data_IF_900643041231
#
_entry.id   IF_900643041231
#
_cell.length_a   1.000
_cell.length_b   1.000
_cell.length_c   1.000
_cell.angle_alpha   90.00
_cell.angle_beta   90.00
_cell.angle_gamma   90.00
#
_symmetry.space_group_name_H-M   'P 1'
#
loop_
_entity.id
_entity.type
_entity.pdbx_description
1 polymer ?
#
# COMPACT_ATOMS: atom_id res chain seq x y z
N UNK A 1 18.24 -12.55 -32.64
CA UNK A 1 17.20 -11.99 -31.62
C UNK A 1 16.27 -10.57 -32.26
N UNK A 2 14.76 -11.21 -32.60
CA UNK A 2 14.15 -9.96 -32.71
C UNK A 2 13.62 -9.36 -31.21
N UNK A 3 14.28 -8.06 -30.87
CA UNK A 3 13.54 -7.98 -29.89
C UNK A 3 12.26 -6.94 -30.16
N UNK A 4 11.06 -7.66 -29.69
CA UNK A 4 9.76 -7.03 -30.25
C UNK A 4 9.04 -5.96 -28.97
N UNK A 5 9.45 -5.77 -28.28
CA UNK A 5 9.53 -4.95 -26.97
C UNK A 5 10.50 -4.85 -25.97
N UNK A 6 10.67 -3.90 -25.38
CA UNK A 6 11.68 -3.56 -24.22
C UNK A 6 10.78 -2.97 -23.36
N UNK A 7 11.09 -2.67 -22.04
CA UNK A 7 10.57 -1.77 -20.80
C UNK A 7 11.46 -1.82 -19.82
N UNK A 8 11.93 0.03 -19.99
CA UNK A 8 12.86 0.20 -18.84
C UNK A 8 11.63 0.82 -17.60
N UNK A 9 12.73 0.09 -16.33
CA UNK A 9 12.01 0.10 -14.93
C UNK A 9 13.01 0.54 -14.25
N UNK A 10 12.63 1.47 -12.89
CA UNK A 10 13.31 1.40 -11.75
C UNK A 10 12.46 0.67 -10.56
N UNK A 11 13.08 -0.04 -10.07
CA UNK A 11 13.20 -1.17 -9.38
C UNK A 11 13.98 -0.42 -7.60
N UNK A 12 12.15 -0.32 -6.59
CA UNK A 12 12.90 0.33 -5.26
C UNK A 12 12.48 -0.92 -4.37
N UNK A 13 12.34 -0.24 -3.02
CA UNK A 13 12.02 -0.85 -2.06
C UNK A 13 11.57 -0.06 -1.02
N UNK A 14 10.58 -0.30 0.00
CA UNK A 14 10.14 0.77 1.31
C UNK A 14 9.97 -0.80 2.06
N UNK A 15 10.74 -0.44 3.11
CA UNK A 15 10.49 -1.80 4.42
C UNK A 15 10.46 -2.95 3.95
N UNK A 16 11.18 -3.39 2.47
CA UNK A 16 11.21 -4.71 1.77
C UNK A 16 10.18 -4.86 0.90
N UNK A 17 9.04 -3.92 1.08
CA UNK A 17 8.12 -3.98 -0.20
C UNK A 17 8.58 -3.37 -1.26
N UNK A 18 8.41 -4.34 -2.39
CA UNK A 18 8.76 -3.66 -3.96
C UNK A 18 7.93 -2.95 -4.80
N UNK A 19 8.67 -2.16 -5.23
CA UNK A 19 8.06 -1.18 -6.45
C UNK A 19 8.71 -0.89 -7.37
N UNK A 20 8.00 -1.57 -8.61
CA UNK A 20 8.68 -1.32 -9.90
C UNK A 20 8.39 -0.49 -10.83
N UNK A 21 8.86 0.73 -10.49
CA UNK A 21 8.57 2.20 -11.94
C UNK A 21 8.37 2.06 -13.10
N UNK A 22 7.76 1.95 -14.07
CA UNK A 22 7.47 1.51 -15.26
C UNK A 22 8.31 3.49 -15.79
N UNK A 23 9.65 3.25 -16.52
CA UNK A 23 9.76 4.34 -17.11
C UNK A 23 9.65 4.45 -18.53
N UNK A 24 9.58 3.44 -19.56
CA UNK A 24 9.58 3.28 -20.73
C UNK A 24 8.97 1.58 -21.48
N UNK A 25 8.22 1.91 -22.82
CA UNK A 25 8.17 1.05 -22.95
C UNK A 25 6.26 0.36 -22.76
N UNK A 26 5.97 1.57 -22.76
CA UNK A 26 4.39 1.86 -22.30
C UNK A 26 3.54 2.52 -23.04
N UNK A 27 2.55 2.39 -23.88
CA UNK A 27 1.33 2.69 -24.99
C UNK A 27 0.96 3.89 -24.01
N UNK A 28 0.41 4.73 -25.46
CA UNK A 28 -0.22 6.01 -24.84
C UNK A 28 -1.61 5.61 -24.11
N UNK A 29 -1.74 6.22 -22.50
CA UNK A 29 -3.20 5.69 -21.66
C UNK A 29 -3.92 6.72 -21.94
N UNK A 30 -5.12 6.22 -22.27
CA UNK A 30 -6.34 7.13 -21.98
C UNK A 30 -6.68 7.84 -21.42
N UNK A 31 -7.82 8.29 -21.31
CA UNK A 31 -8.77 9.51 -20.15
C UNK A 31 -8.23 10.35 -19.99
N UNK A 32 -8.93 11.34 -19.17
CA UNK A 32 -8.80 12.40 -18.36
C UNK A 32 -8.52 12.37 -17.31
N UNK A 33 -9.57 11.47 -16.56
CA UNK A 33 -8.96 11.19 -15.36
C UNK A 33 -8.25 9.80 -14.77
N UNK A 34 -7.63 9.96 -13.58
CA UNK A 34 -6.67 8.88 -13.06
C UNK A 34 -7.60 7.60 -13.49
N UNK A 35 -9.38 7.65 -12.81
CA UNK A 35 -9.94 6.63 -13.12
C UNK A 35 -10.59 5.65 -14.47
N UNK A 36 -10.27 6.78 -15.33
CA UNK A 36 -10.93 6.88 -16.71
C UNK A 36 -9.31 5.80 -17.26
N UNK A 37 -8.02 6.21 -17.14
CA UNK A 37 -6.80 5.79 -17.52
C UNK A 37 -6.55 4.76 -17.18
N UNK A 38 -6.99 4.47 -15.27
CA UNK A 38 -6.94 2.75 -14.87
C UNK A 38 -7.57 1.62 -15.44
N UNK A 39 -9.27 2.60 -15.46
CA UNK A 39 -10.06 1.83 -16.60
C UNK A 39 -9.46 1.35 -18.05
N UNK A 40 -8.87 2.08 -18.67
CA UNK A 40 -8.12 1.79 -19.97
C UNK A 40 -6.70 1.22 -19.65
N UNK A 41 -6.44 1.14 -19.11
CA UNK A 41 -5.52 -0.05 -18.55
C UNK A 41 -5.50 -1.20 -18.42
N UNK A 42 -7.10 -1.45 -17.44
CA UNK A 42 -7.50 -3.06 -16.96
C UNK A 42 -8.06 -3.39 -18.20
N UNK A 43 -8.75 -2.66 -19.30
CA UNK A 43 -9.68 -2.89 -20.46
C UNK A 43 -8.47 -3.43 -21.50
N UNK A 44 -7.25 -2.67 -21.55
CA UNK A 44 -6.84 -2.68 -22.89
C UNK A 44 -5.13 -3.33 -22.71
N UNK A 45 -4.49 -2.45 -21.34
CA UNK A 45 -3.16 -2.69 -21.19
C UNK A 45 -2.88 -3.84 -20.13
N UNK A 46 -3.58 -4.61 -19.61
CA UNK A 46 -3.60 -5.59 -18.32
C UNK A 46 -2.44 -6.51 -18.49
N UNK A 47 -1.94 -6.89 -19.57
CA UNK A 47 -0.86 -7.26 -20.37
C UNK A 47 0.00 -7.14 -19.79
N UNK A 48 0.94 -5.06 -19.35
CA UNK A 48 1.98 -5.03 -18.95
C UNK A 48 1.96 -5.56 -17.24
N UNK A 49 0.86 -5.96 -16.65
CA UNK A 49 1.03 -6.11 -15.36
C UNK A 49 1.48 -7.56 -15.28
N UNK A 50 0.96 -8.17 -16.36
CA UNK A 50 0.92 -9.91 -16.25
C UNK A 50 2.88 -10.00 -16.88
N UNK A 51 3.09 -9.47 -17.70
CA UNK A 51 4.75 -9.49 -18.41
C UNK A 51 5.27 -8.65 -17.06
N UNK A 52 5.25 -7.80 -16.35
CA UNK A 52 5.96 -7.13 -15.11
C UNK A 52 6.06 -7.52 -13.95
N UNK A 53 4.64 -7.98 -13.44
CA UNK A 53 4.37 -8.27 -12.09
C UNK A 53 4.66 -9.91 -12.01
N UNK A 54 4.07 -10.83 -12.73
CA UNK A 54 4.24 -12.56 -12.94
C UNK A 54 5.65 -12.93 -13.02
N UNK A 55 6.23 -14.06 -12.44
CA UNK A 55 7.29 -14.95 -13.03
C UNK A 55 7.45 -14.97 -14.06
N UNK A 56 8.64 -14.86 -15.16
CA UNK A 56 9.79 -14.94 -14.23
C UNK A 56 10.17 -13.43 -14.37
N UNK A 57 9.70 -12.51 -14.43
CA UNK A 57 9.98 -10.78 -14.53
C UNK A 57 9.69 -10.31 -12.96
N UNK A 58 9.10 -10.40 -12.64
CA UNK A 58 8.42 -10.60 -11.37
C UNK A 58 8.22 -11.38 -10.30
N UNK A 59 7.39 -11.20 -9.55
CA UNK A 59 7.06 -12.97 -8.35
C UNK A 59 5.79 -12.44 -8.18
N UNK A 60 4.84 -13.07 -7.12
CA UNK A 60 3.70 -13.23 -6.47
C UNK A 60 3.68 -12.10 -5.79
N UNK A 61 4.77 -11.43 -4.95
CA UNK A 61 4.74 -10.32 -4.34
C UNK A 61 4.91 -8.84 -4.82
N UNK A 62 5.05 -9.03 -6.09
CA UNK A 62 5.64 -7.89 -6.80
C UNK A 62 4.60 -6.68 -6.92
N UNK A 63 4.63 -5.29 -6.74
CA UNK A 63 4.11 -4.24 -7.26
C UNK A 63 4.54 -3.38 -8.06
N UNK A 64 4.22 -2.58 -8.77
CA UNK A 64 4.58 -1.71 -9.52
C UNK A 64 4.02 -0.12 -9.66
N UNK A 65 4.15 0.55 -10.69
CA UNK A 65 3.31 1.84 -10.96
C UNK A 65 3.58 1.91 -11.94
N UNK A 66 3.23 3.14 -12.93
CA UNK A 66 3.30 4.09 -14.22
C UNK A 66 3.04 5.35 -13.62
N UNK A 67 3.93 5.90 -13.49
CA UNK A 67 4.10 8.11 -13.74
C UNK A 67 3.20 8.00 -15.19
N UNK A 68 2.45 8.88 -14.70
CA UNK A 68 1.37 10.09 -15.97
C UNK A 68 1.20 11.32 -15.52
N UNK A 69 1.01 12.09 -16.61
CA UNK A 69 0.82 13.53 -16.84
C UNK A 69 -0.16 13.67 -15.41
N UNK A 70 -0.32 14.50 -14.91
CA UNK A 70 -1.50 15.10 -14.23
C UNK A 70 -2.65 15.05 -14.65
N UNK A 71 -4.06 14.58 -14.09
CA UNK A 71 -5.04 14.85 -14.70
C UNK A 71 -5.86 16.44 -14.28
N UNK A 72 -5.59 16.88 -12.60
CA UNK A 72 -5.76 18.11 -12.51
C UNK A 72 -4.50 18.83 -12.74
N UNK A 73 -5.05 20.13 -13.30
CA UNK A 73 -4.21 21.49 -13.38
C UNK A 73 -2.96 22.09 -12.30
N UNK A 74 -3.62 21.58 -11.01
CA UNK A 74 -2.68 21.79 -9.91
C UNK A 74 -1.78 20.73 -9.00
N UNK A 75 -2.12 19.28 -9.60
CA UNK A 75 -1.40 18.66 -9.68
C UNK A 75 0.22 18.62 -10.10
N UNK A 76 1.50 17.81 -9.61
CA UNK A 76 2.15 18.08 -9.76
C UNK A 76 2.81 16.71 -10.67
N UNK A 77 1.75 15.19 -10.89
CA UNK A 77 1.93 14.33 -11.33
C UNK A 77 0.97 13.28 -10.95
N UNK A 78 0.39 12.44 -12.28
CA UNK A 78 -0.78 11.51 -11.62
C UNK A 78 0.39 10.23 -11.30
N UNK A 79 -0.37 9.00 -10.95
CA UNK A 79 0.59 7.79 -10.58
C UNK A 79 -0.79 6.22 -10.85
N UNK A 80 -0.77 5.42 -11.65
CA UNK A 80 -1.57 4.41 -11.84
C UNK A 80 -0.48 3.11 -11.15
N UNK A 81 -0.78 2.29 -10.22
CA UNK A 81 -0.41 1.07 -9.42
C UNK A 81 -0.93 0.30 -10.10
N UNK A 82 -0.44 -0.86 -10.01
CA UNK A 82 -0.47 -2.61 -10.08
C UNK A 82 0.23 -3.19 -9.18
N UNK A 83 -0.60 -4.29 -9.26
CA UNK A 83 0.18 -6.05 -8.40
C UNK A 83 -0.17 -7.19 -9.39
N UNK A 84 -0.49 -8.47 -8.57
CA UNK A 84 -0.15 -9.29 -9.65
C UNK A 84 -2.17 -10.04 -10.04
N UNK A 85 -2.87 -9.20 -9.11
CA UNK A 85 -4.29 -9.63 -9.38
C UNK A 85 -5.22 -8.26 -10.25
N UNK A 86 -4.51 -7.28 -10.58
CA UNK A 86 -4.89 -5.89 -11.24
C UNK A 86 -4.61 -4.81 -11.09
N UNK A 87 -5.06 -3.45 -11.63
CA UNK A 87 -4.77 -1.99 -11.30
C UNK A 87 -5.12 -1.83 -9.69
N UNK A 88 -4.67 -1.38 -8.98
CA UNK A 88 -5.07 -1.15 -7.67
C UNK A 88 -5.09 0.52 -7.72
N UNK A 89 -5.89 1.34 -6.67
CA UNK A 89 -6.42 2.66 -6.51
C UNK A 89 -5.22 3.58 -6.18
N UNK A 90 -4.81 3.14 -5.11
CA UNK A 90 -3.73 4.28 -4.02
C UNK A 90 -2.86 2.52 -3.44
N UNK A 91 -1.61 3.26 -3.46
CA UNK A 91 -0.54 2.26 -2.37
C UNK A 91 0.18 3.87 -1.47
N UNK A 92 0.24 3.27 -0.14
CA UNK A 92 1.09 4.68 0.40
C UNK A 92 2.54 3.81 0.16
N UNK A 93 3.51 3.06 0.61
CA UNK A 93 4.62 2.53 0.17
C UNK A 93 4.69 3.08 -1.35
N UNK A 94 3.70 3.15 -2.06
CA UNK A 94 3.80 3.75 -3.55
C UNK A 94 4.24 4.63 -3.67
N UNK A 95 3.75 6.07 -3.09
CA UNK A 95 4.11 7.17 -3.41
C UNK A 95 5.55 7.24 -2.72
N UNK A 96 5.46 6.93 -1.32
CA UNK A 96 7.11 6.88 -0.65
C UNK A 96 8.01 6.49 -1.73
N UNK A 97 7.86 5.79 -2.68
CA UNK A 97 9.01 5.16 -3.87
C UNK A 97 9.16 6.23 -4.63
N UNK A 98 8.10 6.15 -5.46
CA UNK A 98 7.48 7.00 -6.61
C UNK A 98 8.57 8.50 -6.64
N UNK A 99 8.07 8.80 -5.29
CA UNK A 99 8.80 10.41 -4.84
C UNK A 99 10.14 10.42 -4.31
N UNK A 100 10.56 9.48 -3.88
CA UNK A 100 12.30 8.87 -4.03
C UNK A 100 13.08 9.05 -5.32
N UNK A 101 12.29 8.22 -6.33
CA UNK A 101 12.70 7.85 -7.15
C UNK A 101 12.80 8.63 -8.27
N UNK A 102 11.90 9.26 -8.26
CA UNK A 102 11.59 10.43 -9.14
C UNK A 102 13.03 11.69 -8.93
N UNK A 103 12.77 11.76 -7.21
CA UNK A 103 13.45 12.97 -6.85
C UNK A 103 15.36 12.76 -7.11
N UNK A 104 15.78 11.25 -6.71
CA UNK A 104 17.08 10.83 -6.55
C UNK A 104 17.46 10.55 -8.54
N UNK A 105 16.78 10.46 -8.85
CA UNK A 105 16.99 10.39 -10.39
C UNK A 105 16.61 11.28 -11.34
N UNK A 106 16.72 12.48 -10.58
CA UNK A 106 16.45 13.91 -11.34
C UNK A 106 15.17 13.65 -12.49
N UNK A 107 14.21 13.09 -12.13
CA UNK A 107 12.62 13.37 -12.45
C UNK A 107 12.06 14.24 -12.24
N UNK A 108 11.44 14.78 -11.29
CA UNK A 108 11.46 15.71 -9.93
C UNK A 108 12.61 16.76 -9.59
N UNK A 109 12.22 17.90 -9.67
CA UNK A 109 13.00 19.02 -9.50
C UNK A 109 12.79 19.36 -7.88
N UNK A 110 14.01 19.65 -7.05
CA UNK A 110 13.34 19.93 -5.87
C UNK A 110 14.18 21.09 -5.43
N UNK A 111 13.17 22.36 -4.94
CA UNK A 111 13.90 23.80 -4.68
C UNK A 111 14.05 24.49 -3.14
N UNK A 112 13.73 23.21 -2.66
CA UNK A 112 14.00 23.07 -1.22
C UNK A 112 13.93 21.70 0.34
N UNK A 113 14.12 22.24 0.70
CA UNK A 113 14.41 21.04 2.26
C UNK A 113 13.22 20.27 2.43
N UNK A 114 12.12 20.37 2.35
CA UNK A 114 10.64 20.37 1.97
C UNK A 114 10.17 20.66 1.47
N UNK A 115 9.77 19.53 0.38
CA UNK A 115 9.23 19.76 -1.04
C UNK A 115 7.42 18.77 -0.82
N UNK A 116 6.81 19.73 -1.05
CA UNK A 116 5.37 19.31 -1.08
C UNK A 116 5.11 18.68 -2.55
N UNK A 117 4.77 17.87 -2.79
CA UNK A 117 3.94 16.98 -3.98
C UNK A 117 2.73 16.53 -3.74
N UNK A 118 1.80 17.15 -4.71
CA UNK A 118 0.41 16.75 -5.03
C UNK A 118 0.16 16.14 -6.07
N UNK A 119 -0.60 14.51 -6.02
CA UNK A 119 -0.39 13.80 -6.56
C UNK A 119 -1.97 13.12 -7.27
N UNK A 120 -2.33 12.83 -8.39
CA UNK A 120 -3.40 12.55 -8.92
C UNK A 120 -3.49 10.96 -8.80
N UNK A 121 -4.26 10.15 -8.16
CA UNK A 121 -4.31 8.70 -7.75
C UNK A 121 -5.71 8.20 -8.34
N UNK A 122 -5.63 7.37 -8.62
CA UNK A 122 -7.26 6.67 -8.73
C UNK A 122 -8.24 6.89 -7.43
N UNK A 123 -7.58 6.65 -6.03
CA UNK A 123 -8.74 6.80 -5.28
C UNK A 123 -8.38 8.85 -5.29
N UNK A 124 -8.32 9.19 -6.06
CA UNK A 124 -8.10 10.81 -5.11
C UNK A 124 -6.80 11.39 -5.37
N UNK A 125 -7.19 12.90 -5.11
CA UNK A 125 -5.81 13.62 -4.52
C UNK A 125 -5.00 12.87 -3.28
N UNK A 126 -3.80 12.84 -3.60
CA UNK A 126 -2.30 12.66 -2.66
C UNK A 126 -1.57 13.68 -2.51
N UNK A 127 -1.55 14.25 -1.04
CA UNK A 127 -0.65 15.17 -0.50
C UNK A 127 0.67 14.25 0.08
N UNK A 128 1.65 14.69 -0.97
CA UNK A 128 2.91 14.14 -0.38
C UNK A 128 3.98 15.20 0.14
N UNK A 129 5.02 15.06 1.19
CA UNK A 129 6.04 16.20 1.52
C UNK A 129 7.43 15.00 1.49
N UNK A 130 8.37 15.22 0.56
CA UNK A 130 9.54 14.97 1.03
C UNK A 130 10.56 15.48 1.54
N UNK A 131 11.31 14.92 1.97
CA UNK A 131 12.87 15.53 2.61
C UNK A 131 14.10 15.39 2.29
N UNK A 132 14.54 16.46 1.66
CA UNK A 132 15.86 15.83 0.66
C UNK A 132 17.18 17.21 1.21
N UNK A 133 18.15 16.58 1.60
CA UNK A 133 19.18 17.37 2.04
C UNK A 133 20.26 17.79 0.70
N UNK A 134 19.75 17.63 -0.63
CA UNK A 134 20.59 18.05 -1.43
C UNK A 134 21.32 16.81 -1.81
N UNK A 135 21.35 15.62 -1.51
CA UNK A 135 22.22 14.24 -1.77
C UNK A 135 20.88 13.37 -2.04
N UNK A 136 19.90 13.20 -0.70
CA UNK A 136 19.24 11.94 -1.00
C UNK A 136 18.47 12.30 -0.43
N UNK A 137 17.23 12.11 -0.52
CA UNK A 137 15.73 11.85 0.07
C UNK A 137 15.73 11.06 1.58
N UNK A 138 15.80 12.24 2.31
CA UNK A 138 16.15 11.20 3.92
C UNK A 138 14.19 10.56 3.87
N UNK A 139 13.23 11.55 3.74
CA UNK A 139 11.99 11.00 3.85
C UNK A 139 11.31 11.09 3.05
N UNK A 140 9.57 10.27 2.99
CA UNK A 140 8.68 10.75 2.41
C UNK A 140 7.51 10.57 3.21
N UNK A 141 6.67 11.60 3.37
CA UNK A 141 5.55 11.06 4.17
C UNK A 141 4.54 11.71 3.18
N UNK A 142 3.05 11.19 2.98
CA UNK A 142 1.70 11.06 2.89
C UNK A 142 0.87 11.55 3.49
N UNK A 143 0.46 12.69 3.57
CA UNK A 143 -1.15 12.68 4.09
C UNK A 143 -2.40 11.78 3.47
N UNK A 144 -3.23 10.93 4.44
CA UNK A 144 -3.98 9.84 3.94
C UNK A 144 -5.07 10.50 3.91
N UNK A 145 -6.35 10.09 3.71
CA UNK A 145 -7.66 10.30 4.00
C UNK A 145 -8.11 9.72 5.00
N UNK A 146 -8.90 10.56 5.10
CA UNK A 146 -9.55 10.38 6.98
C UNK A 146 -9.92 8.85 7.37
N UNK A 147 -9.53 8.30 8.36
CA UNK A 147 -9.28 7.17 8.86
C UNK A 147 -9.98 6.95 10.20
N UNK A 148 -11.09 5.99 10.33
CA UNK A 148 -11.65 6.26 11.22
C UNK A 148 -12.05 4.50 11.85
N UNK A 149 -12.32 4.38 12.84
CA UNK A 149 -12.76 2.91 13.29
C UNK A 149 -14.37 2.95 13.02
N UNK A 150 -14.44 1.64 12.14
CA UNK A 150 -15.61 1.27 11.52
C UNK A 150 -16.43 0.28 12.48
N UNK A 151 -15.84 -0.19 13.05
CA UNK A 151 -16.94 -1.54 14.25
C UNK A 151 -15.66 -2.06 15.39
N UNK A 152 -15.64 -1.74 16.74
CA UNK A 152 -15.12 -1.92 17.43
C UNK A 152 -15.57 -3.56 18.05
N UNK A 153 -14.43 -4.70 18.77
CA UNK A 153 -14.39 -5.60 19.36
C UNK A 153 -15.56 -6.46 18.81
N UNK A 154 -15.61 -6.57 17.21
CA UNK A 154 -16.43 -7.49 16.58
C UNK A 154 -16.07 -9.01 16.99
N UNK A 155 -16.95 -9.51 17.22
CA UNK A 155 -16.89 -11.23 18.33
C UNK A 155 -16.23 -11.73 16.63
N UNK A 156 -15.30 -12.86 16.65
CA UNK A 156 -15.16 -13.74 15.91
C UNK A 156 -15.30 -15.28 16.52
N UNK A 157 -16.33 -16.08 15.68
CA UNK A 157 -16.09 -17.63 16.27
C UNK A 157 -16.04 -18.18 14.93
N UNK A 158 -14.47 -18.83 14.47
CA UNK A 158 -14.12 -19.26 13.48
C UNK A 158 -13.37 -20.86 14.40
N UNK A 159 -13.84 -22.32 14.16
CA UNK A 159 -13.43 -23.41 14.79
C UNK A 159 -13.97 -23.45 15.95
N UNK A 160 -12.77 -24.11 16.89
CA UNK A 160 -13.20 -24.02 18.13
C UNK A 160 -12.46 -22.27 19.07
N UNK A 161 -11.89 -21.40 17.99
CA UNK A 161 -11.53 -20.05 18.80
C UNK A 161 -12.70 -19.21 18.73
N UNK A 162 -12.83 -17.87 19.77
CA UNK A 162 -13.56 -17.25 20.04
C UNK A 162 -12.87 -15.91 20.09
N UNK A 163 -12.52 -14.66 19.52
CA UNK A 163 -11.68 -13.60 19.97
C UNK A 163 -12.76 -12.47 19.40
N UNK A 164 -11.85 -11.27 19.55
CA UNK A 164 -12.08 -9.89 18.82
C UNK A 164 -11.53 -9.82 17.79
N UNK A 165 -12.59 -8.72 17.37
CA UNK A 165 -11.33 -7.80 15.60
C UNK A 165 -12.32 -6.35 15.96
N UNK A 166 -11.11 -5.31 15.50
CA UNK A 166 -11.38 -3.96 15.24
C UNK A 166 -11.71 -3.91 13.91
N UNK A 167 -12.48 -3.57 13.38
CA UNK A 167 -12.75 -3.01 11.78
C UNK A 167 -12.01 -2.01 11.39
N UNK A 168 -11.34 -1.40 11.01
CA UNK A 168 -10.93 0.20 10.74
C UNK A 168 -10.85 0.66 9.44
N UNK A 169 -11.25 2.16 8.67
CA UNK A 169 -10.40 2.27 7.99
C UNK A 169 -9.42 3.35 7.58
N UNK A 170 -8.34 2.95 6.77
CA UNK A 170 -7.37 3.65 6.82
C UNK A 170 -7.00 4.14 4.69
N UNK A 171 -8.20 4.46 4.26
CA UNK A 171 -7.97 3.98 2.55
C UNK A 171 -8.17 2.85 1.98
N UNK A 172 -8.44 1.82 3.22
CA UNK A 172 -8.94 0.24 2.76
C UNK A 172 -9.80 0.04 4.19
N UNK A 173 -10.74 -0.99 4.16
CA UNK A 173 -11.29 -1.31 5.40
C UNK A 173 -10.03 -2.51 5.84
N UNK A 174 -9.77 -2.64 7.26
CA UNK A 174 -9.32 -3.54 7.67
C UNK A 174 -9.57 -4.25 8.92
N UNK A 175 -9.79 -5.67 9.07
CA UNK A 175 -9.45 -6.29 10.22
C UNK A 175 -8.67 -6.13 10.83
N UNK A 176 -8.55 -5.54 12.56
CA UNK A 176 -7.04 -5.78 13.13
C UNK A 176 -7.47 -6.78 14.52
N UNK A 177 -6.31 -7.83 14.57
CA UNK A 177 -6.40 -8.56 15.72
C UNK A 177 -4.94 -9.07 16.06
N UNK A 178 -5.19 -9.21 17.90
CA UNK A 178 -3.53 -9.34 18.54
C UNK A 178 -3.70 -10.73 17.96
N UNK A 179 -1.72 -10.41 17.62
CA UNK A 179 -1.35 -11.97 17.00
C UNK A 179 -1.20 -13.20 18.64
N UNK A 180 -1.68 -12.80 19.88
CA UNK A 180 -1.21 -13.68 21.23
C UNK A 180 -2.77 -13.96 21.10
N UNK A 181 -3.97 -14.15 20.74
CA UNK A 181 -5.10 -14.44 20.56
C UNK A 181 -4.61 -16.17 19.90
N UNK A 182 -3.98 -16.13 18.94
CA UNK A 182 -3.83 -17.41 18.24
C UNK A 182 -2.37 -18.26 18.80
N UNK A 183 -1.64 -17.44 20.36
CA UNK A 183 -0.32 -17.85 20.43
C UNK A 183 0.56 -17.48 19.37
N UNK A 184 0.60 -16.72 18.51
CA UNK A 184 1.71 -16.56 17.08
C UNK A 184 2.37 -15.28 17.60
N UNK A 185 3.49 -15.08 16.99
CA UNK A 185 4.05 -13.81 16.70
C UNK A 185 4.02 -13.38 15.61
N UNK A 186 4.66 -11.93 15.41
CA UNK A 186 4.90 -11.71 13.75
C UNK A 186 6.37 -11.72 13.73
N UNK A 187 6.64 -13.12 13.20
CA UNK A 187 8.14 -13.61 12.82
C UNK A 187 7.71 -14.51 11.62
N UNK A 188 9.20 -14.60 10.83
CA UNK A 188 8.84 -15.28 9.86
C UNK A 188 8.25 -17.10 9.93
N UNK A 189 8.53 -17.41 11.42
CA UNK A 189 8.36 -19.02 11.30
C UNK A 189 6.84 -19.13 11.74
N UNK A 190 5.81 -18.16 11.86
CA UNK A 190 4.56 -18.08 12.23
C UNK A 190 3.65 -17.60 10.93
N UNK A 191 4.24 -17.04 9.75
CA UNK A 191 3.42 -16.30 8.73
C UNK A 191 3.00 -17.43 8.43
N UNK A 192 3.14 -18.22 7.81
CA UNK A 192 2.44 -19.40 6.93
C UNK A 192 0.88 -19.48 8.10
N UNK A 193 0.95 -19.41 9.56
CA UNK A 193 -0.36 -19.70 10.23
C UNK A 193 -0.65 -18.26 9.98
N UNK A 194 -0.18 -17.08 10.12
CA UNK A 194 -0.62 -15.91 10.26
C UNK A 194 -1.65 -15.57 8.97
N UNK A 195 -1.27 -15.96 7.42
CA UNK A 195 -1.91 -16.02 6.28
C UNK A 195 -2.68 -16.60 6.00
N UNK A 196 -2.91 -18.09 6.72
CA UNK A 196 -3.93 -18.78 7.02
C UNK A 196 -5.15 -18.11 7.61
N UNK A 197 -4.79 -17.33 8.51
CA UNK A 197 -5.96 -16.96 9.51
C UNK A 197 -6.05 -15.58 9.13
N UNK A 198 -5.54 -14.91 8.41
CA UNK A 198 -5.92 -13.72 7.44
C UNK A 198 -7.06 -13.99 6.37
N UNK A 199 -6.91 -15.20 6.05
CA UNK A 199 -8.46 -15.11 4.65
C UNK A 199 -9.20 -15.92 5.70
N UNK A 200 -8.94 -16.84 6.76
CA UNK A 200 -10.24 -17.42 7.39
C UNK A 200 -10.97 -16.11 8.26
N UNK A 201 -9.95 -15.09 8.93
CA UNK A 201 -11.06 -13.64 9.59
C UNK A 201 -11.76 -12.91 8.29
N UNK A 202 -10.99 -12.81 7.26
CA UNK A 202 -11.61 -11.86 6.03
C UNK A 202 -13.31 -12.50 5.59
N UNK A 203 -12.94 -14.19 5.38
CA UNK A 203 -14.11 -14.86 4.67
C UNK A 203 -15.42 -15.21 6.07
N UNK A 204 -14.74 -14.65 6.81
CA UNK A 204 -15.62 -15.12 8.04
C UNK A 204 -16.45 -13.93 8.27
N UNK A 205 -15.81 -12.28 8.35
CA UNK A 205 -16.39 -11.38 8.54
C UNK A 205 -17.46 -10.79 7.44
N UNK A 206 -16.78 -11.04 6.04
CA UNK A 206 -17.85 -10.91 4.76
C UNK A 206 -19.15 -11.76 5.14
N UNK A 207 -19.12 -13.19 5.37
CA UNK A 207 -20.12 -14.22 5.64
C UNK A 207 -20.95 -13.50 6.20
N UNK A 208 -20.53 -12.41 7.70
CA UNK A 208 -21.51 -11.99 8.65
C UNK A 208 -21.87 -10.44 8.57
N UNK A 209 -21.46 -9.82 7.88
CA UNK A 209 -21.58 -8.57 7.51
C UNK A 209 -21.38 -8.25 6.39
N UNK A 210 -21.69 -6.86 6.08
CA UNK A 210 -21.61 -5.99 5.29
C UNK A 210 -20.92 -5.06 5.26
N UNK A 211 -19.46 -4.87 5.19
CA UNK A 211 -18.45 -3.12 5.04
C UNK A 211 -18.73 -2.78 4.49
N UNK A 212 -18.89 -1.35 4.40
CA UNK A 212 -18.98 -0.13 3.07
C UNK A 212 -18.93 0.64 3.61
N UNK A 213 -18.14 1.89 2.66
CA UNK A 213 -17.53 2.86 3.15
C UNK A 213 -19.10 3.74 2.93
N UNK A 214 -19.46 5.01 3.85
CA UNK A 214 -20.68 5.63 4.11
C UNK A 214 -20.82 6.52 3.15
N UNK A 215 -19.84 7.18 2.28
CA UNK A 215 -20.09 8.03 1.35
C UNK A 215 -19.34 7.46 -0.35
N UNK A 216 -18.65 6.42 -0.14
CA UNK A 216 -18.27 5.64 -1.12
C UNK A 216 -18.37 4.44 -1.63
N UNK A 217 -19.48 4.34 -2.60
CA UNK A 217 -20.12 3.13 -3.03
C UNK A 217 -19.31 1.80 -3.25
N UNK A 218 -18.19 2.16 -4.05
CA UNK A 218 -17.00 0.96 -4.78
C UNK A 218 -15.90 0.77 -3.13
N UNK A 219 -16.22 0.84 -2.45
CA UNK A 219 -15.32 0.93 -1.22
C UNK A 219 -16.16 0.16 -0.59
N UNK A 220 -15.40 -1.21 -0.47
CA UNK A 220 -16.58 -2.39 0.39
C UNK A 220 -15.64 -3.83 0.58
N UNK A 221 -16.07 -4.25 1.62
CA UNK A 221 -15.47 -5.47 2.29
C UNK A 221 -14.15 -5.14 2.89
N UNK A 222 -13.67 -6.22 3.26
CA UNK A 222 -12.26 -6.33 3.82
C UNK A 222 -11.17 -6.46 3.34
N UNK A 223 -10.33 -5.02 3.11
CA UNK A 223 -9.41 -5.23 2.35
C UNK A 223 -7.81 -6.35 2.69
N UNK A 224 -7.92 -6.58 3.48
CA UNK A 224 -6.82 -7.26 4.69
C UNK A 224 -6.97 -7.29 6.17
N UNK A 225 -6.26 -8.04 6.79
CA UNK A 225 -6.39 -8.72 8.24
C UNK A 225 -5.07 -8.04 8.58
N UNK A 226 -5.06 -6.80 9.80
CA UNK A 226 -3.77 -6.99 10.41
C UNK A 226 -3.45 -7.39 11.73
N UNK A 227 -2.90 -8.15 11.09
CA UNK A 227 -1.90 -9.01 13.24
C UNK A 227 -0.62 -8.02 13.63
N UNK A 228 -1.69 -7.27 14.80
CA UNK A 228 -0.62 -6.56 15.51
C UNK A 228 0.17 -7.71 16.48
N UNK A 229 1.42 -7.10 17.15
CA UNK A 229 1.90 -7.68 18.09
C UNK A 229 3.08 -6.89 18.95
N UNK A 230 3.40 -7.22 20.22
CA UNK A 230 4.78 -6.36 20.80
C UNK A 230 5.61 -6.30 19.76
N UNK A 231 6.47 -4.70 19.94
CA UNK A 231 7.35 -4.15 19.16
C UNK A 231 8.09 -5.43 19.26
N UNK A 232 9.23 -5.53 18.68
CA UNK A 232 10.44 -6.33 18.90
C UNK A 232 11.39 -5.11 19.23
N UNK A 233 11.70 -4.21 17.96
CA UNK A 233 12.72 -3.16 18.43
C UNK A 233 11.80 -2.26 19.89
N UNK A 234 12.97 -1.65 20.66
CA UNK A 234 12.34 -1.01 21.36
C UNK A 234 12.18 0.80 21.48
N UNK A 235 12.86 1.09 20.33
CA UNK A 235 11.71 2.71 19.76
C UNK A 235 10.60 2.42 18.85
N UNK A 236 10.34 0.76 18.58
CA UNK A 236 9.05 0.86 18.17
C UNK A 236 7.77 1.03 19.16
N UNK A 237 6.62 1.09 18.41
CA UNK A 237 5.61 1.38 19.26
C UNK A 237 4.60 -0.27 19.28
N UNK A 238 4.20 -0.75 17.99
CA UNK A 238 3.73 -1.92 17.69
C UNK A 238 4.45 -2.39 16.31
N UNK A 239 4.39 -4.00 16.40
CA UNK A 239 4.83 -4.69 15.40
C UNK A 239 3.29 -5.34 14.50
N UNK A 240 3.64 -5.35 13.07
CA UNK A 240 2.63 -5.84 12.57
C UNK A 240 2.90 -6.97 11.39
N UNK A 241 1.41 -7.58 10.66
CA UNK A 241 2.15 -7.88 9.33
C UNK A 241 0.47 -8.08 8.76
N UNK A 242 0.60 -7.74 7.25
CA UNK A 242 -0.79 -7.42 6.76
C UNK A 242 -1.12 -8.48 6.13
N UNK A 243 -1.97 -8.94 5.84
CA UNK A 243 -2.49 -10.48 4.97
C UNK A 243 -3.62 -9.86 4.23
N UNK A 244 -3.43 -9.37 2.64
CA UNK A 244 -4.05 -8.70 1.89
C UNK A 244 -4.37 -9.60 0.76
N UNK A 245 -5.43 -9.13 -0.92
CA UNK A 245 -5.66 -9.92 -1.31
C UNK A 245 -5.56 -11.41 -1.25
N UNK A 246 -5.05 -12.31 -2.45
CA UNK A 246 -5.04 -13.82 -2.17
C UNK A 246 -4.15 -14.14 -1.08
N UNK A 247 -3.99 -13.76 0.20
CA UNK A 247 -2.85 -14.52 1.16
C UNK A 247 -1.92 -13.37 1.20
N UNK A 248 -1.35 -12.83 0.35
CA UNK A 248 -0.69 -12.27 0.16
C UNK A 248 0.35 -11.26 1.24
N UNK A 249 1.53 -10.81 1.39
CA UNK A 249 2.01 -10.31 3.22
C UNK A 249 2.54 -8.95 2.40
N UNK A 250 2.34 -7.92 3.14
CA UNK A 250 2.60 -6.68 2.89
C UNK A 250 3.93 -7.11 4.17
N UNK A 251 5.50 -6.65 3.21
CA UNK A 251 6.93 -6.61 3.80
C UNK A 251 6.99 -5.55 4.77
N UNK A 252 6.58 -4.37 4.14
CA UNK A 252 5.82 -3.16 4.83
C UNK A 252 5.38 -3.13 5.91
N UNK A 253 4.77 -2.09 7.09
CA UNK A 253 4.03 -1.50 7.99
C UNK A 253 3.02 -1.52 7.32
N UNK A 254 2.56 -1.32 5.97
CA UNK A 254 1.37 -0.89 5.33
C UNK A 254 1.18 0.84 5.18
N UNK A 255 1.27 1.28 4.57
CA UNK A 255 0.53 2.57 4.84
C UNK A 255 -0.73 2.87 5.46
N UNK A 256 -1.41 2.30 4.40
CA UNK A 256 -2.86 2.40 4.69
C UNK A 256 -3.50 1.43 6.20
N UNK A 257 -2.83 0.17 6.66
CA UNK A 257 -2.85 -0.29 7.34
C UNK A 257 -2.46 0.62 8.70
N UNK A 258 -1.27 0.88 8.36
CA UNK A 258 -0.65 2.30 9.32
C UNK A 258 -1.92 3.00 10.10
N UNK A 259 -2.38 3.50 9.10
CA UNK A 259 -3.59 5.04 9.14
C UNK A 259 -4.71 4.46 9.96
N UNK A 260 -4.85 2.88 9.16
CA UNK A 260 -5.91 1.97 10.32
C UNK A 260 -5.64 2.06 11.75
N UNK A 261 -4.49 1.63 12.14
CA UNK A 261 -4.01 1.63 13.37
C UNK A 261 -4.15 2.63 13.82
N UNK A 262 -3.26 3.98 13.58
CA UNK A 262 -3.87 5.30 14.09
C UNK A 262 -5.27 5.59 14.38
N UNK A 263 -6.01 5.23 13.48
CA UNK A 263 -7.57 5.28 13.97
C UNK A 263 -7.80 4.68 15.33
N UNK A 264 -7.74 3.37 15.25
CA UNK A 264 -7.74 2.63 16.24
C UNK A 264 -7.17 2.66 17.57
N UNK A 265 -6.35 3.60 17.55
CA UNK A 265 -4.81 3.65 18.96
C UNK A 265 -5.74 5.22 19.38
N UNK A 266 -6.20 6.40 18.21
CA UNK A 266 -6.54 7.24 19.09
C UNK A 266 -8.18 7.56 19.37
N UNK A 267 -8.90 6.22 19.05
CA UNK A 267 -10.02 6.07 19.52
C UNK A 267 -10.01 5.63 20.59
N UNK A 268 -8.86 4.70 21.03
CA UNK A 268 -8.38 4.12 22.32
C UNK A 268 -7.91 4.89 23.97
N UNK A 269 -7.71 6.09 23.14
CA UNK A 269 -7.07 7.59 23.84
C UNK A 269 -5.46 6.57 23.80
N UNK A 270 -4.89 5.60 22.98
CA UNK A 270 -3.66 4.95 23.13
C UNK A 270 -2.66 5.98 22.19
N UNK A 271 -2.67 7.06 20.97
CA UNK A 271 -2.08 7.72 20.68
C UNK A 271 -2.93 9.26 20.75
N UNK A 272 -2.31 10.40 20.98
CA UNK A 272 -2.82 11.51 20.30
C UNK A 272 -2.32 12.40 19.41
N UNK A 273 -3.11 13.72 19.41
CA UNK A 273 -2.62 14.40 18.09
C UNK A 273 -1.23 14.71 18.59
N UNK A 274 -0.40 14.69 17.37
CA UNK A 274 1.08 15.30 17.81
C UNK A 274 2.39 14.08 18.06
N UNK A 275 1.78 13.05 18.77
CA UNK A 275 2.24 12.17 19.33
C UNK A 275 2.83 11.03 18.02
N UNK A 276 4.33 10.78 18.08
CA UNK A 276 4.57 9.90 17.14
C UNK A 276 4.31 7.92 17.00
N UNK A 277 3.74 7.66 16.24
CA UNK A 277 3.23 6.26 16.28
C UNK A 277 4.64 5.38 15.71
N UNK A 278 5.29 4.57 15.78
CA UNK A 278 6.52 3.92 15.33
C UNK A 278 5.85 2.38 14.71
N UNK A 279 5.67 2.05 14.15
CA UNK A 279 5.21 0.75 13.86
C UNK A 279 6.04 0.12 12.16
N UNK A 280 6.48 -0.74 13.49
CA UNK A 280 7.53 -1.76 12.74
C UNK A 280 6.52 -2.95 11.55
N UNK A 281 7.22 -3.92 11.11
CA UNK A 281 6.69 -4.83 10.14
C UNK A 281 8.39 -5.82 10.25
N UNK A 282 7.37 -7.01 9.54
CA UNK A 282 7.63 -8.21 9.54
C UNK A 282 9.34 -8.30 9.21
N UNK A 283 9.69 -7.62 8.32
CA UNK A 283 10.75 -7.20 7.90
C UNK A 283 12.05 -6.18 8.75
N UNK A 284 11.30 -5.83 10.03
CA UNK A 284 12.01 -4.25 10.72
C UNK A 284 12.15 -3.52 10.03
N UNK A 285 11.52 -3.02 9.63
CA UNK A 285 11.31 -2.05 8.65
C UNK A 285 10.09 -1.33 9.26
N UNK A 286 10.42 -0.10 9.55
CA UNK A 286 9.36 1.20 10.10
C UNK A 286 8.66 2.06 9.34
N UNK A 287 7.35 2.47 10.37
CA UNK A 287 6.49 3.44 9.55
C UNK A 287 6.52 4.16 10.49
N UNK A 288 6.63 5.99 10.63
CA UNK A 288 6.10 7.00 11.42
C UNK A 288 4.62 7.54 10.79
N UNK A 289 4.09 7.16 12.14
CA UNK A 289 2.68 7.66 11.89
C UNK A 289 2.42 8.81 13.08
N UNK A 290 1.60 9.66 12.66
CA UNK A 290 0.98 10.96 13.53
C UNK A 290 -0.19 11.00 12.94
N UNK A 291 -1.03 11.94 13.80
CA UNK A 291 -2.45 12.53 13.55
C UNK A 291 -2.31 13.69 13.46
N UNK A 292 -2.88 14.26 12.00
CA UNK A 292 -2.22 15.69 11.72
C UNK A 292 -3.58 16.40 12.35
N UNK A 293 -4.94 15.69 12.08
CA UNK A 293 -6.17 16.75 12.54
C UNK A 293 -7.31 15.85 12.85
N UNK A 294 -8.27 16.01 13.43
CA UNK A 294 -9.66 15.35 14.03
C UNK A 294 -10.71 15.62 12.72
N UNK A 295 -11.23 14.91 12.15
CA UNK A 295 -12.53 15.47 11.48
C UNK A 295 -13.83 13.94 11.81
N UNK A 296 -14.49 13.90 10.65
CA UNK A 296 -15.70 13.11 10.87
C UNK A 296 -15.96 13.06 9.09
N UNK A 297 -16.35 11.55 8.74
CA UNK A 297 -17.26 10.82 8.38
C UNK A 297 -18.45 10.32 8.04
N UNK A 298 -19.14 10.98 7.58
CA UNK A 298 -20.61 10.42 8.14
C UNK A 298 -20.94 10.69 9.91
N UNK A 299 -21.36 9.33 10.01
CA UNK A 299 -21.37 9.09 11.52
C UNK A 299 -19.82 8.41 12.31
N UNK A 300 -18.93 8.64 11.86
CA UNK A 300 -17.41 8.31 12.53
C UNK A 300 -16.58 9.20 12.63
N UNK A 301 -16.18 9.65 13.63
CA UNK A 301 -14.94 10.09 14.35
C UNK A 301 -13.87 9.60 13.36
N UNK A 302 -13.19 10.79 12.99
CA UNK A 302 -12.08 10.41 11.68
C UNK A 302 -10.75 10.94 12.33
N UNK A 303 -9.64 10.50 11.92
CA UNK A 303 -8.45 11.21 11.59
C UNK A 303 -7.94 11.37 11.05
N UNK A 304 -6.92 12.64 10.34
CA UNK A 304 -5.92 12.42 8.71
C UNK A 304 -4.99 12.11 9.64
N UNK A 305 -4.46 10.82 9.10
CA UNK A 305 -2.71 10.63 9.78
C UNK A 305 -1.89 10.76 8.64
N UNK A 306 -1.23 11.45 8.56
CA UNK A 306 0.51 11.61 8.14
C UNK A 306 0.94 10.09 8.10
N UNK A 307 1.86 9.34 7.41
CA UNK A 307 2.91 8.07 7.41
C UNK A 307 3.79 8.74 6.60
N UNK A 308 4.95 8.03 7.40
CA UNK A 308 6.28 8.25 7.22
C UNK A 308 7.34 7.38 6.70
N UNK A 309 7.99 6.87 5.33
CA UNK A 309 9.09 6.32 5.57
C UNK A 309 9.75 6.58 4.27
N UNK A 310 10.60 5.81 4.12
CA UNK A 310 11.79 5.56 3.34
C UNK A 310 11.52 4.73 2.09
N UNK A 311 12.38 5.07 1.06
CA UNK A 311 12.91 4.07 -0.43
C UNK A 311 14.06 4.01 -0.65
N UNK A 312 14.32 3.06 -1.36
CA UNK A 312 15.47 2.71 -1.56
C UNK A 312 15.84 2.44 -2.82
N UNK A 313 16.52 2.69 -3.73
CA UNK A 313 16.84 2.28 -5.30
C UNK A 313 17.45 0.99 -5.19
N UNK A 314 16.83 -0.14 -5.80
CA UNK A 314 17.54 -1.49 -6.00
C UNK A 314 18.07 -2.29 -7.04
N UNK A 315 17.52 -1.22 -8.61
CA UNK A 315 18.02 -1.70 -9.68
C UNK A 315 17.34 -0.46 -10.70
N UNK A 316 18.38 -0.98 -12.10
CA UNK A 316 17.50 -0.18 -13.59
C UNK A 316 17.42 -1.18 -13.98
N UNK A 317 16.43 -1.37 -14.66
CA UNK A 317 15.59 -2.49 -15.48
C UNK A 317 15.78 -2.42 -16.57
N UNK A 318 16.25 -3.36 -17.97
CA UNK A 318 15.50 -3.53 -19.56
C UNK A 318 14.95 -4.38 -19.36
N UNK A 319 13.76 -5.12 -19.25
CA UNK A 319 12.92 -5.98 -19.33
C UNK A 319 12.87 -6.34 -21.01
N UNK A 320 13.26 -7.85 -21.12
CA UNK A 320 12.74 -8.12 -23.00
C UNK A 320 11.88 -8.77 -22.87
N UNK A 321 10.89 -9.09 -24.16
CA UNK A 321 9.90 -9.86 -24.72
C UNK A 321 10.62 -10.21 -25.67
N UNK A 322 10.62 -11.53 -26.11
CA UNK A 322 10.82 -12.15 -27.06
C UNK A 322 9.44 -13.43 -27.68
N UNK A 323 9.29 -13.20 -28.82
CA UNK A 323 7.99 -13.14 -29.30
C UNK A 323 7.86 -14.80 -29.63
N UNK A 324 8.87 -15.68 -29.63
CA UNK A 324 9.37 -16.80 -29.37
C UNK A 324 8.96 -17.45 -27.64
N UNK A 325 9.31 -16.99 -26.91
CA UNK A 325 8.96 -17.71 -25.45
C UNK A 325 7.93 -17.64 -25.30
N UNK A 326 7.29 -18.55 -24.96
CA UNK A 326 5.58 -19.37 -24.85
C UNK A 326 5.54 -18.61 -23.22
N UNK A 327 6.31 -18.08 -22.34
CA UNK A 327 5.96 -17.45 -20.96
C UNK A 327 6.10 -16.04 -20.90
N UNK A 328 6.26 -15.25 -22.52
CA UNK A 328 6.09 -13.89 -22.74
C UNK A 328 5.35 -13.06 -21.80
N UNK A 329 4.00 -13.52 -21.37
CA UNK A 329 2.88 -12.88 -20.64
C UNK A 329 3.55 -13.02 -19.18
N UNK A 330 4.18 -14.17 -18.47
CA UNK A 330 4.44 -14.64 -17.16
C UNK A 330 3.94 -16.00 -16.96
N UNK A 331 3.54 -15.99 -15.62
CA UNK A 331 2.91 -17.12 -14.71
C UNK A 331 2.84 -16.65 -13.47
N UNK A 332 1.49 -17.43 -12.69
CA UNK A 332 1.97 -17.25 -11.17
C UNK A 332 1.73 -18.63 -10.71
N UNK A 333 2.35 -19.34 -9.38
CA UNK A 333 2.68 -20.07 -9.03
C UNK A 333 1.37 -19.75 -8.08
N UNK A 334 0.43 -20.75 -7.66
CA UNK A 334 -0.64 -20.66 -6.38
C UNK A 334 -0.33 -21.79 -5.35
#
# INVERSE_FOLDING_TARGET
>A
MKISKIYTTIDAHVAGEPLRIITGGVPVIKGETQLERRAYCMEHLDHLREILMYEPRGHHGMYGCIITPPASPHADFGVLFMHNEGWSTMCGHGIIAVITVGIETGMFEVTGEKQKFIIDSPAGEVIAYAKYNGSEVESVSFENVPSFVYKKDVPIKIDDYEFQVDIAFGGAFYAVVDCKEFGLKVDFKDLSAIQTWGGKIKHYIESQMEVKHPLEEDLKGIYGVIFSDEPKEKDATLRNVTIFADGQVDRSPCGTGTSARIATLFEKDALQKGEIFIHECITDGKFEGEVLSVTEVDKYEAVVPKVTGNAFITGFHQFVVDPRDDLNRGFLLA
#
